data_IF_328903487727
#
_entry.id   IF_328903487727
#
_cell.length_a   1.000
_cell.length_b   1.000
_cell.length_c   1.000
_cell.angle_alpha   90.00
_cell.angle_beta   90.00
_cell.angle_gamma   90.00
#
_symmetry.space_group_name_H-M   'P 1'
#
loop_
_entity.id
_entity.type
_entity.pdbx_description
1 polymer ?
#
# COMPACT_ATOMS: atom_id res chain seq x y z
N UNK A 1 -13.26 15.50 -40.64
CA UNK A 1 -12.21 15.74 -39.43
C UNK A 1 -12.93 14.71 -37.94
N UNK A 2 -11.84 14.45 -38.19
CA UNK A 2 -11.63 13.07 -37.02
C UNK A 2 -11.56 13.50 -35.62
N UNK A 3 -12.90 12.41 -34.81
CA UNK A 3 -13.07 12.26 -33.29
C UNK A 3 -12.22 12.26 -32.93
N UNK A 4 -12.33 12.55 -31.69
CA UNK A 4 -11.75 12.44 -30.08
C UNK A 4 -10.32 11.99 -30.17
N UNK A 5 -9.65 12.43 -30.11
CA UNK A 5 -8.17 12.44 -29.27
C UNK A 5 -8.81 12.27 -27.68
N UNK A 6 -9.42 11.69 -27.61
CA UNK A 6 -9.66 11.30 -25.86
C UNK A 6 -8.32 11.24 -25.24
N UNK A 7 -7.98 12.18 -23.88
CA UNK A 7 -7.00 11.89 -23.02
C UNK A 7 -6.53 10.37 -22.72
N UNK A 8 -5.68 9.97 -22.57
CA UNK A 8 -4.75 8.83 -21.98
C UNK A 8 -5.19 8.46 -20.89
N UNK A 9 -5.74 8.93 -19.97
CA UNK A 9 -5.81 8.64 -18.43
C UNK A 9 -5.74 7.27 -18.26
N UNK A 10 -5.33 6.61 -17.75
CA UNK A 10 -4.70 5.45 -17.26
C UNK A 10 -5.76 4.71 -16.84
N UNK A 11 -6.91 3.60 -17.45
CA UNK A 11 -7.94 3.38 -17.27
C UNK A 11 -8.19 2.84 -16.17
N UNK A 12 -7.67 2.79 -15.54
CA UNK A 12 -7.77 2.12 -14.32
C UNK A 12 -6.94 2.42 -12.44
N UNK A 13 -7.31 2.06 -11.85
CA UNK A 13 -6.65 2.53 -10.48
C UNK A 13 -5.64 0.93 -10.45
N UNK A 14 -4.04 1.56 -9.97
CA UNK A 14 -2.72 1.02 -9.80
C UNK A 14 -2.44 0.94 -8.71
N UNK A 15 -1.81 -0.10 -8.19
CA UNK A 15 -0.85 -0.08 -6.55
C UNK A 15 0.68 -0.86 -7.45
N UNK A 16 1.66 -0.13 -6.97
CA UNK A 16 2.85 -0.94 -7.20
C UNK A 16 3.87 -0.99 -5.80
N UNK A 17 4.80 -2.34 -5.24
CA UNK A 17 5.41 -1.89 -4.00
C UNK A 17 7.01 -1.09 -4.64
N UNK A 18 6.91 -0.31 -4.01
CA UNK A 18 8.26 0.52 -4.22
C UNK A 18 9.35 0.64 -3.32
N UNK A 19 9.13 -0.02 -2.16
CA UNK A 19 9.99 -0.74 -1.67
C UNK A 19 9.62 -1.20 0.14
N UNK A 20 10.59 -2.79 0.57
CA UNK A 20 10.08 -3.15 1.37
C UNK A 20 11.74 -3.18 1.84
N UNK A 21 11.44 -2.78 3.62
CA UNK A 21 12.21 -2.66 4.21
C UNK A 21 12.19 -2.73 5.68
N UNK A 22 13.19 -3.81 6.81
CA UNK A 22 12.70 -3.34 8.30
C UNK A 22 13.08 -1.96 8.72
N UNK A 23 12.13 -1.58 9.56
CA UNK A 23 12.17 -0.17 10.37
C UNK A 23 12.10 -0.32 11.76
N UNK A 24 13.30 0.50 12.38
CA UNK A 24 13.31 0.03 13.95
C UNK A 24 12.11 0.34 15.03
N UNK A 25 11.45 1.12 14.35
CA UNK A 25 10.07 1.64 14.81
C UNK A 25 9.44 2.36 14.19
N UNK A 26 7.97 2.57 14.68
CA UNK A 26 6.68 3.15 13.52
C UNK A 26 6.18 4.04 14.94
N UNK A 27 5.65 5.23 13.98
CA UNK A 27 4.94 6.57 15.29
C UNK A 27 3.48 6.03 15.13
N UNK A 28 2.92 5.64 15.96
CA UNK A 28 1.31 6.02 15.53
C UNK A 28 0.66 6.73 16.99
N UNK A 29 -0.09 7.67 16.33
CA UNK A 29 -0.74 8.74 17.23
C UNK A 29 0.19 9.47 18.26
N UNK A 30 1.24 9.66 17.59
CA UNK A 30 2.12 10.48 17.98
C UNK A 30 3.12 9.55 18.97
N UNK A 31 2.83 8.63 19.70
CA UNK A 31 3.47 7.18 20.05
C UNK A 31 4.38 6.13 19.24
N UNK A 32 6.06 6.41 19.83
CA UNK A 32 6.78 5.44 19.35
C UNK A 32 6.69 3.99 19.55
N UNK A 33 6.12 3.03 18.98
CA UNK A 33 6.20 1.92 19.39
C UNK A 33 7.21 0.89 18.79
N UNK A 34 7.75 0.32 19.87
CA UNK A 34 8.79 -0.66 19.84
C UNK A 34 7.85 -2.45 20.24
N UNK A 35 8.20 -3.25 19.14
CA UNK A 35 7.91 -4.72 19.54
C UNK A 35 9.03 -5.70 20.35
N UNK A 36 9.02 -5.76 21.39
CA UNK A 36 9.79 -6.92 21.82
C UNK A 36 9.71 -8.47 20.94
N UNK A 37 10.98 -9.37 20.40
CA UNK A 37 10.67 -10.18 19.71
C UNK A 37 10.06 -10.23 18.42
N UNK A 38 9.80 -9.35 18.00
CA UNK A 38 9.76 -8.62 16.63
C UNK A 38 10.37 -8.01 16.17
N UNK A 39 10.23 -7.65 15.15
CA UNK A 39 10.76 -6.64 13.29
C UNK A 39 9.40 -5.99 12.83
N UNK A 40 9.85 -4.48 12.89
CA UNK A 40 8.42 -4.30 11.85
C UNK A 40 9.45 -4.00 10.46
N UNK A 41 8.43 -4.18 9.57
CA UNK A 41 8.45 -4.28 7.89
C UNK A 41 7.69 -2.94 7.59
N UNK A 42 8.17 -1.94 6.72
CA UNK A 42 7.87 -0.70 6.11
C UNK A 42 7.32 -1.22 4.10
N UNK A 43 6.56 -1.23 4.11
CA UNK A 43 5.97 -1.38 2.48
C UNK A 43 5.66 -0.26 2.11
N UNK A 44 6.57 0.20 0.80
CA UNK A 44 5.57 1.74 0.08
C UNK A 44 5.35 1.71 -0.95
N UNK A 45 3.51 1.27 -1.01
CA UNK A 45 3.47 1.67 -2.10
C UNK A 45 3.11 2.77 -2.90
N UNK A 46 3.16 2.87 -4.28
CA UNK A 46 2.66 4.02 -5.10
C UNK A 46 1.34 3.71 -6.04
N UNK A 47 0.59 4.42 -5.14
CA UNK A 47 -0.94 4.43 -5.99
C UNK A 47 -1.20 5.38 -6.95
N UNK A 48 -1.40 4.95 -7.97
CA UNK A 48 -1.54 5.66 -9.28
C UNK A 48 -2.91 5.96 -9.52
N UNK A 49 -3.41 6.97 -10.01
CA UNK A 49 -5.09 7.63 -10.51
C UNK A 49 -5.79 7.01 -8.97
N UNK A 50 -5.47 7.64 -8.08
CA UNK A 50 -6.42 7.19 -6.77
C UNK A 50 -7.99 7.94 -7.45
N UNK A 51 -8.07 8.59 -7.95
CA UNK A 51 -9.72 9.29 -8.69
C UNK A 51 -9.95 8.35 -9.37
N UNK A 52 -9.54 7.19 -9.69
CA UNK A 52 -10.34 6.14 -10.22
C UNK A 52 -10.73 4.88 -9.62
N UNK A 53 -10.66 5.16 -8.45
CA UNK A 53 -10.85 3.69 -7.14
C UNK A 53 -12.78 4.03 -7.33
N UNK A 54 -12.94 2.91 -7.02
CA UNK A 54 -14.49 2.84 -7.35
C UNK A 54 -15.17 3.36 -5.62
N UNK A 55 -15.03 4.41 -5.32
CA UNK A 55 -15.45 5.57 -4.85
C UNK A 55 -16.91 5.88 -4.87
N UNK A 56 -17.95 5.58 -4.15
CA UNK A 56 -19.20 5.99 -4.40
C UNK A 56 -18.60 7.52 -4.44
N UNK A 57 -19.31 8.59 -5.24
CA UNK A 57 -18.99 10.14 -5.78
C UNK A 57 -18.86 10.81 -4.37
N UNK A 58 -17.30 10.36 -3.54
CA UNK A 58 -16.91 11.57 -2.12
C UNK A 58 -15.46 11.82 -2.91
N UNK A 59 -15.75 13.55 -2.42
CA UNK A 59 -14.42 14.63 -3.34
C UNK A 59 -13.77 14.57 -1.41
N UNK A 60 -12.24 15.16 -2.11
CA UNK A 60 -11.42 15.53 -0.95
C UNK A 60 -10.98 14.91 0.02
N UNK A 61 -11.04 15.26 1.38
CA UNK A 61 -10.39 14.30 2.40
C UNK A 61 -10.82 13.17 2.80
N UNK A 62 -12.16 12.72 2.39
CA UNK A 62 -13.40 11.42 3.13
C UNK A 62 -12.67 10.62 1.73
N UNK A 63 -12.26 11.47 0.40
CA UNK A 63 -11.56 10.00 -0.64
C UNK A 63 -10.52 9.68 -0.58
N UNK A 64 -9.82 10.13 0.23
CA UNK A 64 -8.53 9.54 0.40
C UNK A 64 -8.12 8.73 1.66
N UNK A 65 -9.13 9.19 2.67
CA UNK A 65 -9.25 8.05 3.65
C UNK A 65 -9.64 6.96 3.24
N UNK A 66 -10.99 6.82 2.41
CA UNK A 66 -11.89 5.59 2.04
C UNK A 66 -10.48 5.06 0.81
N UNK A 67 -9.76 5.50 0.01
CA UNK A 67 -9.06 4.96 -0.91
C UNK A 67 -7.76 4.57 0.10
N UNK A 68 -7.22 4.91 1.23
CA UNK A 68 -6.53 4.71 1.78
C UNK A 68 -6.81 3.47 2.70
N UNK A 69 -8.12 2.80 3.22
CA UNK A 69 -8.76 1.85 4.02
C UNK A 69 -8.74 0.56 3.22
N UNK A 70 -9.45 1.13 2.11
CA UNK A 70 -9.79 -0.14 0.49
C UNK A 70 -7.96 -0.54 0.32
N UNK A 71 -7.14 0.36 -0.03
CA UNK A 71 -5.89 -0.19 -0.20
C UNK A 71 -5.37 -1.02 0.80
N UNK A 72 -4.85 -0.66 2.34
CA UNK A 72 -4.94 -1.00 3.23
C UNK A 72 -5.43 -2.89 3.31
N UNK A 73 -6.68 -2.52 3.46
CA UNK A 73 -7.55 -3.48 3.19
C UNK A 73 -7.51 -4.94 2.31
N UNK A 74 -6.92 -4.75 0.63
CA UNK A 74 -6.50 -5.29 0.05
C UNK A 74 -4.65 -5.80 0.32
N UNK A 75 -3.94 -5.07 0.79
CA UNK A 75 -2.73 -5.40 1.48
C UNK A 75 -2.69 -6.85 2.47
N UNK A 76 -2.21 -7.79 1.94
CA UNK A 76 -1.29 -8.67 3.12
C UNK A 76 -0.01 -9.08 2.59
N UNK A 77 0.49 -9.04 4.59
CA UNK A 77 1.84 -10.23 4.30
C UNK A 77 1.71 -11.51 4.44
N UNK A 78 2.83 -12.31 4.44
CA UNK A 78 3.37 -13.97 4.57
C UNK A 78 4.47 -14.07 4.48
N UNK A 79 4.45 -14.82 5.86
CA UNK A 79 5.95 -15.92 5.74
C UNK A 79 5.51 -17.25 5.54
N UNK A 80 5.73 -17.60 4.47
CA UNK A 80 5.34 -19.02 3.86
C UNK A 80 3.84 -18.63 3.82
N UNK A 81 3.00 -19.78 4.40
CA UNK A 81 1.51 -19.46 5.07
C UNK A 81 0.95 -18.95 6.13
N UNK A 82 1.38 -18.35 6.69
CA UNK A 82 0.94 -17.61 8.03
C UNK A 82 1.10 -16.32 7.36
N UNK A 83 0.10 -15.58 7.79
CA UNK A 83 -0.32 -14.22 7.47
C UNK A 83 0.35 -13.29 8.94
N UNK A 84 0.94 -12.24 8.07
CA UNK A 84 1.66 -10.66 9.32
C UNK A 84 0.70 -10.21 9.55
N UNK A 85 0.60 -9.75 10.70
CA UNK A 85 -0.17 -8.52 11.12
C UNK A 85 0.25 -7.13 10.80
N UNK A 86 -1.04 -7.03 10.33
CA UNK A 86 -0.70 -5.03 9.77
C UNK A 86 -0.80 -4.54 11.16
N UNK A 87 0.08 -3.42 11.48
CA UNK A 87 0.34 -2.59 12.30
C UNK A 87 -1.00 -1.26 12.47
N UNK A 88 -0.11 -0.72 11.24
CA UNK A 88 -1.21 0.62 10.82
C UNK A 88 -0.46 0.54 9.22
N UNK A 89 -0.98 1.74 8.94
CA UNK A 89 -0.83 2.51 7.55
C UNK A 89 -0.57 4.39 7.67
N UNK A 90 0.20 4.79 6.63
CA UNK A 90 -0.02 5.92 6.80
C UNK A 90 -0.22 6.40 4.91
N UNK A 91 -0.50 7.32 4.53
CA UNK A 91 -0.72 8.57 3.65
C UNK A 91 -0.66 9.59 3.63
N UNK A 92 0.34 10.43 3.74
CA UNK A 92 0.59 12.16 3.86
C UNK A 92 -0.34 13.26 3.61
N UNK A 93 -0.80 13.47 4.40
CA UNK A 93 -2.01 14.74 3.85
C UNK A 93 -1.32 16.36 2.87
N UNK A 94 -0.47 16.61 3.04
CA UNK A 94 0.25 17.28 2.27
C UNK A 94 1.19 16.96 1.45
N UNK A 95 1.48 16.88 0.09
CA UNK A 95 2.44 17.01 -0.77
C UNK A 95 2.51 18.04 -1.38
N UNK A 96 3.21 19.13 -1.38
CA UNK A 96 3.22 20.48 -2.46
C UNK A 96 2.99 20.38 -3.71
N UNK A 97 3.70 19.32 -4.39
CA UNK A 97 3.74 18.69 -5.94
C UNK A 97 3.10 17.25 -6.06
N UNK A 98 2.09 17.10 -6.80
CA UNK A 98 2.16 15.99 -7.57
C UNK A 98 2.63 14.36 -7.16
N UNK A 99 2.91 14.32 -5.89
CA UNK A 99 3.60 13.34 -5.06
C UNK A 99 3.00 12.55 -3.99
N UNK A 100 1.84 12.51 -3.53
CA UNK A 100 0.95 12.29 -2.78
C UNK A 100 0.70 10.82 -3.02
N UNK A 101 1.17 9.63 -3.88
CA UNK A 101 0.86 8.98 -4.18
C UNK A 101 1.34 7.55 -3.36
N UNK A 102 2.47 7.69 -2.47
CA UNK A 102 2.93 6.90 -1.59
C UNK A 102 2.15 6.65 -0.20
N UNK A 103 1.66 5.11 -0.17
CA UNK A 103 1.23 4.77 0.88
C UNK A 103 2.43 4.16 1.76
N UNK A 104 2.30 4.39 2.96
CA UNK A 104 3.24 3.71 3.55
C UNK A 104 2.45 2.55 4.85
N UNK A 105 2.72 1.28 4.57
CA UNK A 105 1.93 0.20 5.39
C UNK A 105 3.08 -0.59 6.49
N UNK A 106 3.11 -0.80 7.60
CA UNK A 106 3.47 -1.16 8.80
C UNK A 106 3.14 -2.66 9.24
N UNK A 107 3.80 -3.70 8.96
CA UNK A 107 3.99 -4.86 9.44
C UNK A 107 4.62 -5.80 10.54
N UNK A 108 3.89 -6.42 11.52
CA UNK A 108 4.74 -7.01 12.61
C UNK A 108 4.94 -8.10 12.35
N UNK A 109 6.30 -8.69 12.00
CA UNK A 109 7.17 -10.14 11.92
C UNK A 109 7.82 -10.50 12.94
N UNK A 110 7.61 -11.92 13.46
CA UNK A 110 8.79 -12.43 14.13
C UNK A 110 10.59 -11.92 13.82
N UNK A 111 11.14 -11.73 15.01
CA UNK A 111 12.41 -11.55 14.90
C UNK A 111 13.36 -12.01 14.40
N UNK A 112 13.61 -13.01 14.04
CA UNK A 112 13.98 -13.90 13.20
C UNK A 112 13.77 -13.70 11.46
N UNK A 113 12.72 -12.90 10.83
CA UNK A 113 12.55 -13.12 9.71
C UNK A 113 13.70 -12.12 9.37
N UNK A 114 13.81 -12.53 7.47
CA UNK A 114 14.57 -12.31 6.68
C UNK A 114 13.39 -11.63 5.88
N UNK A 115 13.34 -10.52 5.11
CA UNK A 115 13.19 -9.85 4.12
C UNK A 115 12.96 -11.08 2.87
N UNK A 116 13.79 -11.74 2.03
CA UNK A 116 13.52 -12.74 0.92
C UNK A 116 12.07 -13.95 1.35
N UNK A 117 12.08 -13.57 2.74
CA UNK A 117 11.01 -15.19 3.70
C UNK A 117 9.71 -14.35 3.18
N UNK A 118 9.52 -13.04 3.08
CA UNK A 118 8.39 -12.49 3.43
C UNK A 118 7.64 -12.48 1.89
N UNK A 119 6.38 -12.21 1.86
CA UNK A 119 5.78 -11.93 0.31
C UNK A 119 4.69 -11.33 0.81
N UNK A 120 4.54 -10.11 0.25
CA UNK A 120 3.64 -8.84 0.54
C UNK A 120 2.49 -9.55 -1.48
N UNK A 121 1.43 -8.79 -0.90
CA UNK A 121 0.46 -9.59 -1.66
C UNK A 121 -0.78 -8.24 -1.65
N UNK A 122 -1.23 -7.69 -2.64
CA UNK A 122 -2.45 -6.82 -2.85
C UNK A 122 -3.40 -7.62 -3.97
N UNK A 123 -4.66 -7.44 -3.11
CA UNK A 123 -5.89 -7.60 -4.24
C UNK A 123 -6.32 -7.09 -5.30
N UNK A 124 -6.07 -7.00 -6.69
CA UNK A 124 -6.48 -5.42 -6.95
C UNK A 124 -8.09 -5.88 -7.08
N UNK A 125 -8.97 -6.68 -6.07
CA UNK A 125 -10.75 -6.38 -6.35
C UNK A 125 -10.43 -5.29 -5.32
N UNK A 126 -9.95 -4.76 -4.50
CA UNK A 126 -9.90 -3.65 -4.19
C UNK A 126 -9.59 -2.10 -4.64
N UNK A 127 -9.01 -2.43 -6.16
CA UNK A 127 -8.52 -1.27 -7.02
C UNK A 127 -9.72 -1.24 -8.04
N UNK A 128 -10.76 -2.35 -7.90
CA UNK A 128 -12.12 -2.36 -8.84
C UNK A 128 -11.46 -3.30 -10.32
N UNK A 129 -10.38 -4.21 -9.57
CA UNK A 129 -9.58 -4.54 -11.08
C UNK A 129 -9.60 -6.19 -10.02
N UNK A 130 -10.84 -7.13 -10.44
CA UNK A 130 -10.31 -8.52 -9.91
C UNK A 130 -9.34 -9.29 -10.21
N UNK A 131 -9.15 -9.04 -11.27
CA UNK A 131 -8.47 -9.81 -12.19
C UNK A 131 -6.96 -9.47 -12.19
N UNK A 132 -6.40 -8.35 -11.44
CA UNK A 132 -5.21 -7.76 -11.00
C UNK A 132 -5.21 -8.42 -9.29
N UNK A 133 -3.69 -8.86 -9.78
CA UNK A 133 -3.68 -9.65 -8.31
C UNK A 133 -1.67 -9.58 -8.38
N UNK A 134 -1.43 -8.95 -7.36
CA UNK A 134 0.32 -8.42 -7.67
C UNK A 134 0.83 -8.50 -6.18
N UNK A 135 1.77 -9.87 -6.50
CA UNK A 135 2.89 -10.89 -5.28
C UNK A 135 4.51 -10.14 -5.54
N UNK A 136 4.85 -9.32 -4.38
CA UNK A 136 6.11 -9.31 -4.13
C UNK A 136 6.88 -10.02 -3.52
N UNK A 137 7.88 -10.08 -3.66
CA UNK A 137 8.82 -10.85 -2.71
C UNK A 137 9.99 -9.91 -2.99
N UNK A 138 10.84 -9.63 -1.99
CA UNK A 138 12.02 -9.08 -2.67
C UNK A 138 13.30 -9.90 -2.70
N UNK A 139 13.76 -9.06 -4.04
CA UNK A 139 15.10 -10.15 -4.34
C UNK A 139 15.96 -10.08 -3.89
N UNK A 140 16.88 -11.63 -3.78
CA UNK A 140 18.02 -11.66 -2.62
C UNK A 140 18.83 -10.12 -3.35
N UNK A 141 19.12 -9.67 -2.53
CA UNK A 141 20.42 -8.61 -2.65
C UNK A 141 21.55 -8.91 -2.13
#
# INVERSE_FOLDING_TARGET
MGLCGCDSKPKKAECEVISMQFVDTVKINGVTAKYEGYKIVEVKLNAYSPEKFPTDAIEGKELRQKVFVWVAGGCSMYRGDVKMDNICGYWPEKATSYKAKEISLYFRVPGDAELKDLTFKLDGAVLGDPDYQFEYTPEQS
#
